data_IF_659997297858
#
_entry.id   IF_659997297858
#
_cell.length_a   1.000
_cell.length_b   1.000
_cell.length_c   1.000
_cell.angle_alpha   90.00
_cell.angle_beta   90.00
_cell.angle_gamma   90.00
#
_symmetry.space_group_name_H-M   'P 1'
#
loop_
_entity.id
_entity.type
_entity.pdbx_description
1 polymer ?
#
# COMPACT_ATOMS: atom_id res chain seq x y z
N UNK A 1 -28.99 24.93 -6.24
CA UNK A 1 -27.77 24.89 -4.99
C UNK A 1 -27.06 23.71 -5.62
N UNK A 2 -25.62 23.98 -5.58
CA UNK A 2 -24.52 23.03 -6.03
C UNK A 2 -23.78 23.26 -4.93
N UNK A 3 -23.41 22.33 -3.93
CA UNK A 3 -22.14 22.32 -3.09
C UNK A 3 -21.14 21.80 -3.87
N UNK A 4 -20.06 22.51 -4.02
CA UNK A 4 -18.64 22.08 -4.78
C UNK A 4 -18.01 21.95 -3.76
N UNK A 5 -17.81 20.38 -3.06
CA UNK A 5 -16.93 19.81 -2.09
C UNK A 5 -15.85 20.21 -2.34
N UNK A 6 -15.53 21.51 -1.93
CA UNK A 6 -14.14 22.18 -1.55
C UNK A 6 -13.12 21.10 -0.78
N UNK A 7 -12.89 19.74 -1.06
CA UNK A 7 -11.52 18.83 -0.72
C UNK A 7 -10.45 19.39 -1.65
N UNK A 8 -9.53 19.16 -0.73
CA UNK A 8 -8.04 19.37 -1.49
C UNK A 8 -7.92 18.29 -2.73
N UNK A 9 -7.06 19.01 -3.73
CA UNK A 9 -7.19 18.14 -4.95
C UNK A 9 -6.00 16.51 -4.69
N UNK A 10 -5.10 16.96 -3.68
CA UNK A 10 -4.60 16.41 -2.96
C UNK A 10 -4.45 14.56 -2.12
N UNK A 11 -4.71 13.60 -2.40
CA UNK A 11 -5.14 12.81 -1.88
C UNK A 11 -3.26 12.28 -0.92
N UNK A 12 -3.72 11.87 -0.54
CA UNK A 12 -2.57 11.10 0.44
C UNK A 12 -3.11 9.49 0.16
N UNK A 13 -1.63 8.63 -0.49
CA UNK A 13 -1.86 7.74 -0.80
C UNK A 13 -0.82 6.52 -0.04
N UNK A 14 0.06 7.18 0.50
CA UNK A 14 0.98 6.61 1.43
C UNK A 14 2.02 7.29 2.35
N UNK A 15 2.04 7.11 3.74
CA UNK A 15 2.84 7.48 5.06
C UNK A 15 3.34 6.45 5.42
N UNK A 16 4.54 6.87 5.89
CA UNK A 16 6.26 6.70 6.36
C UNK A 16 6.03 6.49 8.37
N UNK A 17 5.41 7.31 8.58
CA UNK A 17 5.08 7.29 10.21
C UNK A 17 3.63 7.65 10.39
N UNK A 18 3.41 7.15 9.93
CA UNK A 18 1.10 6.96 10.07
C UNK A 18 0.69 7.63 11.67
N UNK A 19 0.57 8.07 12.12
CA UNK A 19 -0.40 8.52 13.33
C UNK A 19 0.32 8.94 13.69
N UNK A 20 1.92 9.48 13.65
CA UNK A 20 3.02 9.78 14.19
C UNK A 20 3.53 11.30 13.92
N UNK A 21 2.78 11.99 13.37
CA UNK A 21 3.16 13.31 12.81
C UNK A 21 4.70 13.57 13.37
N UNK A 22 5.54 14.50 12.42
CA UNK A 22 6.64 15.04 12.83
C UNK A 22 6.64 16.24 13.45
N UNK A 23 7.56 17.01 13.72
CA UNK A 23 7.24 18.57 13.86
C UNK A 23 7.86 19.46 12.42
N UNK A 24 7.46 21.03 12.56
CA UNK A 24 8.11 21.76 11.42
C UNK A 24 10.18 21.84 11.57
N UNK A 25 10.46 21.73 10.08
CA UNK A 25 11.68 21.12 10.33
C UNK A 25 12.16 20.34 10.38
N UNK A 26 11.30 18.92 10.59
CA UNK A 26 11.58 17.65 10.45
C UNK A 26 12.96 17.17 9.18
N UNK A 27 13.48 16.41 9.21
CA UNK A 27 13.88 16.16 7.45
C UNK A 27 14.19 14.80 7.47
N UNK A 28 13.67 14.51 6.13
CA UNK A 28 14.06 13.52 4.96
C UNK A 28 15.09 13.19 4.54
N UNK A 29 15.91 12.40 5.06
CA UNK A 29 17.30 12.49 3.93
C UNK A 29 17.78 10.79 3.75
N UNK A 30 18.51 10.61 2.70
CA UNK A 30 18.79 9.65 2.24
C UNK A 30 20.69 9.63 2.63
N UNK A 31 20.68 8.60 3.50
CA UNK A 31 22.30 8.41 4.11
C UNK A 31 23.11 7.76 3.32
N UNK A 32 24.43 8.04 3.59
CA UNK A 32 25.57 7.80 2.61
C UNK A 32 25.94 5.70 3.02
N UNK A 33 25.29 5.52 4.16
CA UNK A 33 24.84 4.16 4.06
C UNK A 33 23.84 3.52 3.43
N UNK A 34 22.90 4.35 3.03
CA UNK A 34 22.41 3.76 2.43
C UNK A 34 20.92 3.48 2.73
N UNK A 35 20.22 3.90 3.75
CA UNK A 35 19.63 4.82 4.55
C UNK A 35 18.47 5.80 4.08
N UNK A 36 17.42 5.60 4.41
CA UNK A 36 16.04 6.76 4.38
C UNK A 36 15.65 6.39 5.44
N UNK A 37 15.73 7.62 6.20
CA UNK A 37 15.55 8.28 7.55
C UNK A 37 14.63 9.67 7.06
N UNK A 38 13.56 9.21 7.90
CA UNK A 38 12.81 10.69 8.74
C UNK A 38 13.16 10.75 10.02
N UNK A 39 13.65 12.16 9.93
CA UNK A 39 13.95 12.37 11.79
C UNK A 39 13.05 13.91 12.13
N UNK A 40 12.79 13.73 13.18
CA UNK A 40 11.77 15.03 14.03
C UNK A 40 12.64 16.44 14.23
N UNK A 41 12.41 17.04 14.58
CA UNK A 41 12.75 18.50 14.51
C UNK A 41 14.12 18.53 15.61
N UNK A 42 14.28 17.78 16.64
CA UNK A 42 14.66 16.98 17.61
C UNK A 42 16.12 16.34 17.37
N UNK A 43 16.32 15.90 16.29
CA UNK A 43 16.79 14.76 15.64
C UNK A 43 16.61 13.45 15.72
N UNK A 44 15.38 13.45 16.78
CA UNK A 44 14.82 11.69 16.88
C UNK A 44 14.65 11.22 15.49
N UNK A 45 15.11 9.99 15.48
CA UNK A 45 14.34 9.16 14.13
C UNK A 45 12.98 8.94 14.22
N UNK A 46 12.21 9.07 13.72
CA UNK A 46 10.80 9.01 13.87
C UNK A 46 9.98 8.04 12.79
N UNK A 47 10.79 7.49 11.87
CA UNK A 47 11.03 6.65 10.65
C UNK A 47 12.47 6.37 9.58
N UNK A 48 12.57 4.99 9.41
CA UNK A 48 13.40 4.64 9.08
C UNK A 48 13.20 3.41 7.70
N UNK A 49 13.92 3.55 6.68
CA UNK A 49 13.60 2.21 5.80
C UNK A 49 14.82 0.77 6.55
N UNK A 50 15.52 0.75 7.15
CA UNK A 50 16.14 -0.03 7.84
C UNK A 50 17.51 -0.86 6.89
N UNK A 51 17.76 -0.02 6.02
CA UNK A 51 18.39 -0.69 4.89
C UNK A 51 20.23 0.12 4.85
N UNK A 52 20.66 0.60 5.86
CA UNK A 52 22.00 0.91 6.43
C UNK A 52 22.84 -0.44 5.82
N UNK A 53 24.04 -0.26 4.97
CA UNK A 53 24.80 -0.99 4.52
C UNK A 53 24.18 -2.27 3.90
N UNK A 54 23.02 -2.21 2.95
CA UNK A 54 22.47 -3.06 2.56
C UNK A 54 23.05 -2.87 0.68
N UNK A 55 23.60 -2.28 0.75
CA UNK A 55 24.16 -2.19 -0.71
C UNK A 55 23.06 -1.30 -1.37
N UNK A 56 22.56 -0.74 -0.95
CA UNK A 56 21.66 0.47 -1.68
C UNK A 56 22.52 1.92 -2.09
N UNK A 57 22.55 2.43 -3.32
CA UNK A 57 23.16 3.22 -3.87
C UNK A 57 22.38 4.66 -4.48
N UNK A 58 21.02 4.38 -4.44
CA UNK A 58 20.26 5.53 -4.81
C UNK A 58 18.53 5.03 -4.36
N UNK A 59 17.81 6.31 -4.45
CA UNK A 59 16.37 6.61 -4.21
C UNK A 59 15.77 7.50 -5.23
N UNK A 60 14.51 6.61 -5.66
CA UNK A 60 13.76 6.99 -6.98
C UNK A 60 12.19 6.46 -6.33
N UNK A 61 11.58 7.93 -7.05
CA UNK A 61 9.99 7.82 -6.62
C UNK A 61 9.90 7.24 -8.28
N UNK A 62 8.87 5.98 -8.91
CA UNK A 62 8.25 5.87 -10.03
C UNK A 62 7.09 6.52 -10.17
N UNK A 63 6.84 6.25 -11.61
CA UNK A 63 5.96 6.81 -12.32
C UNK A 63 4.29 6.55 -11.68
N UNK A 64 4.09 5.48 -11.17
CA UNK A 64 3.11 4.70 -10.14
C UNK A 64 3.15 4.80 -8.66
N UNK A 65 3.88 5.62 -8.62
CA UNK A 65 4.26 6.02 -6.78
C UNK A 65 4.98 5.20 -6.17
N UNK A 66 5.63 4.24 -6.56
CA UNK A 66 6.14 3.28 -6.00
C UNK A 66 7.58 4.17 -5.26
N UNK A 67 7.80 3.82 -4.38
CA UNK A 67 9.29 4.86 -3.68
C UNK A 67 10.30 3.52 -3.48
N UNK A 68 11.75 3.72 -4.07
CA UNK A 68 12.01 2.33 -4.18
C UNK A 68 13.78 2.84 -3.66
N UNK A 69 14.04 1.97 -2.66
CA UNK A 69 15.82 1.96 -2.62
C UNK A 69 16.46 0.49 -3.46
N UNK A 70 17.31 1.48 -4.44
CA UNK A 70 18.07 0.05 -5.16
C UNK A 70 19.70 -0.11 -5.17
N UNK A 71 19.83 -1.35 -5.67
CA UNK A 71 21.34 -1.25 -5.69
C UNK A 71 22.27 -0.89 -6.73
N UNK A 72 23.34 -0.93 -7.02
CA UNK A 72 23.68 -0.90 -8.48
C UNK A 72 23.66 -1.59 -9.30
N UNK A 73 22.92 -2.72 -9.04
CA UNK A 73 22.53 -3.62 -10.53
C UNK A 73 20.80 -3.16 -10.32
N UNK A 74 20.20 -2.07 -9.91
CA UNK A 74 19.20 -1.86 -10.43
C UNK A 74 18.00 -2.63 -9.66
N UNK A 75 18.01 -3.37 -8.92
CA UNK A 75 17.67 -4.43 -7.34
C UNK A 75 16.73 -3.80 -6.89
N UNK A 76 15.63 -3.66 -6.58
CA UNK A 76 14.72 -2.90 -5.33
C UNK A 76 15.08 -3.67 -4.14
N UNK A 77 16.14 -3.11 -2.99
CA UNK A 77 16.57 -3.39 -1.73
C UNK A 77 15.44 -2.95 -0.79
N UNK A 78 14.61 -2.11 -1.05
CA UNK A 78 13.35 -1.58 -0.12
C UNK A 78 12.40 -0.71 -1.16
N UNK A 79 10.76 -0.81 -0.78
CA UNK A 79 9.66 -0.56 -1.87
C UNK A 79 8.44 -0.37 -0.91
N UNK A 80 7.97 0.98 -1.02
CA UNK A 80 6.80 1.75 -0.22
C UNK A 80 5.74 0.84 -0.41
N UNK A 81 5.97 0.49 -1.76
CA UNK A 81 4.71 -0.60 -2.19
C UNK A 81 3.73 -2.25 -0.76
N UNK A 82 5.55 -2.41 -0.28
CA UNK A 82 5.73 -3.86 0.29
C UNK A 82 5.04 -3.43 2.15
N UNK A 83 4.79 -2.02 1.97
CA UNK A 83 4.47 -1.24 3.34
C UNK A 83 2.81 -0.62 3.00
N UNK A 84 1.83 -1.16 2.65
CA UNK A 84 0.71 0.04 2.18
C UNK A 84 0.52 0.42 3.38
N UNK A 85 -0.60 1.37 3.05
CA UNK A 85 -1.57 2.46 4.32
C UNK A 85 -2.97 1.57 4.48
N UNK A 86 -3.73 2.91 3.76
CA UNK A 86 -4.76 2.75 3.53
C UNK A 86 -5.25 2.68 1.93
N UNK A 87 -4.46 2.55 1.15
CA UNK A 87 -4.69 2.56 -0.46
C UNK A 87 -3.86 1.44 -1.12
N UNK A 88 -4.61 1.12 -2.28
CA UNK A 88 -3.95 -0.20 -3.14
C UNK A 88 -3.40 0.87 -4.44
N UNK A 89 -2.66 0.72 -4.76
CA UNK A 89 -1.83 1.45 -6.09
C UNK A 89 -1.79 0.67 -7.33
N UNK A 90 -2.21 1.66 -8.48
CA UNK A 90 -1.66 0.72 -9.67
C UNK A 90 -0.20 0.02 -9.85
N UNK A 91 -0.46 -1.21 -9.67
CA UNK A 91 0.95 -2.20 -10.37
C UNK A 91 1.44 -2.34 -8.63
N UNK A 92 0.68 -2.14 -7.88
CA UNK A 92 0.54 -2.88 -6.29
C UNK A 92 -0.09 -3.82 -6.22
N UNK A 93 0.75 -4.76 -4.87
CA UNK A 93 -0.09 -6.27 -5.19
C UNK A 93 -0.06 -6.41 -3.39
N UNK A 94 -0.85 -7.49 -2.95
CA UNK A 94 -1.25 -7.78 -1.22
C UNK A 94 -0.72 -9.60 -1.82
N UNK A 95 0.17 -9.51 -1.28
CA UNK A 95 0.59 -11.25 -1.19
C UNK A 95 1.01 -11.87 -0.10
N UNK A 96 1.23 -12.95 -0.39
CA UNK A 96 1.79 -13.88 1.31
C UNK A 96 3.23 -13.54 1.02
N UNK A 97 3.65 -13.76 2.21
CA UNK A 97 5.05 -13.19 2.68
C UNK A 97 5.93 -11.38 2.63
N UNK A 98 4.31 -11.21 1.98
CA UNK A 98 4.59 -9.51 2.22
C UNK A 98 3.75 -8.69 2.61
N UNK A 99 3.18 -7.67 2.17
CA UNK A 99 1.84 -6.73 2.53
C UNK A 99 0.59 -7.67 2.41
N UNK A 100 -0.17 -7.85 3.37
CA UNK A 100 -1.54 -8.65 3.13
C UNK A 100 -2.94 -7.80 3.44
N UNK A 101 -2.54 -6.59 3.74
CA UNK A 101 -3.84 -5.86 3.90
C UNK A 101 -3.44 -4.74 4.02
N UNK A 102 -4.55 -3.66 3.63
CA UNK A 102 -4.26 -2.31 4.05
C UNK A 102 -5.75 -1.77 5.53
N UNK A 103 -5.11 -1.32 6.16
CA UNK A 103 -5.63 -0.43 7.44
C UNK A 103 -6.93 1.19 6.97
N UNK A 104 -7.70 1.22 7.11
CA UNK A 104 -8.93 2.59 6.75
C UNK A 104 -7.45 3.75 8.13
N UNK A 105 -7.59 5.02 7.52
CA UNK A 105 -7.38 5.85 8.25
C UNK A 105 -8.58 6.18 9.79
N UNK A 106 -8.66 6.20 10.56
CA UNK A 106 -8.85 6.26 12.37
C UNK A 106 -10.65 7.41 11.75
N UNK A 107 -10.13 8.62 11.11
CA UNK A 107 -11.24 9.52 10.71
C UNK A 107 -10.20 10.10 8.79
N UNK A 108 -11.06 11.41 8.32
CA UNK A 108 -10.31 12.24 7.42
C UNK A 108 -9.22 12.84 8.37
N UNK A 109 -9.31 13.23 9.70
CA UNK A 109 -8.59 14.24 9.84
C UNK A 109 -7.44 13.23 10.86
N UNK A 110 -7.41 12.17 11.12
CA UNK A 110 -6.86 11.57 12.28
C UNK A 110 -6.41 10.16 10.91
N UNK A 111 -4.84 10.76 10.67
CA UNK A 111 -4.38 9.25 9.94
C UNK A 111 -3.88 8.37 10.66
N UNK A 112 -4.23 8.01 11.90
CA UNK A 112 -3.83 6.53 12.55
C UNK A 112 -4.81 5.94 12.09
N UNK A 113 -3.81 4.41 12.63
CA UNK A 113 -4.88 3.23 12.49
C UNK A 113 -6.33 2.98 12.51
N UNK A 114 -7.59 3.33 11.64
CA UNK A 114 -8.84 2.83 12.08
C UNK A 114 -9.02 1.71 12.39
N UNK A 115 -10.52 1.53 12.01
CA UNK A 115 -11.14 0.47 12.38
C UNK A 115 -11.43 -0.92 11.51
N UNK A 116 -11.45 -0.39 9.85
CA UNK A 116 -11.51 -0.80 9.15
C UNK A 116 -9.89 -1.95 8.74
N UNK A 117 -10.05 -2.84 8.31
CA UNK A 117 -9.14 -3.49 7.19
C UNK A 117 -9.53 -4.46 5.93
N UNK A 118 -8.77 -4.21 4.56
CA UNK A 118 -8.94 -5.46 3.87
C UNK A 118 -8.13 -6.12 3.80
N UNK A 119 -7.95 -7.23 3.95
CA UNK A 119 -7.32 -8.16 4.02
C UNK A 119 -7.29 -9.35 3.29
N UNK A 120 -5.97 -9.79 2.20
CA UNK A 120 -6.10 -10.91 1.73
C UNK A 120 -5.99 -12.02 2.09
N UNK A 121 -7.24 -13.04 2.56
CA UNK A 121 -7.46 -14.43 3.01
C UNK A 121 -6.75 -15.20 1.90
N UNK A 122 -6.91 -16.29 1.67
CA UNK A 122 -6.59 -17.87 1.40
C UNK A 122 -8.07 -17.95 -0.31
N UNK A 123 -8.89 -17.46 0.64
CA UNK A 123 -10.26 -17.96 -0.41
C UNK A 123 -10.26 -16.28 -1.01
N UNK A 124 -10.34 -14.98 -0.75
CA UNK A 124 -10.30 -13.68 -1.27
C UNK A 124 -10.40 -12.60 -0.35
N UNK A 125 -10.48 -11.56 -0.89
CA UNK A 125 -10.87 -10.42 -0.05
C UNK A 125 -11.52 -10.43 1.36
N UNK A 126 -11.08 -9.82 2.45
CA UNK A 126 -12.16 -9.91 3.52
C UNK A 126 -12.02 -8.31 4.15
N UNK A 127 -13.05 -7.45 4.21
CA UNK A 127 -13.27 -6.45 5.42
C UNK A 127 -13.52 -6.90 6.65
N UNK A 128 -12.46 -6.32 7.80
CA UNK A 128 -12.43 -6.42 8.98
C UNK A 128 -13.16 -5.33 9.38
N UNK A 129 -13.54 -5.19 10.65
CA UNK A 129 -14.32 -4.59 11.61
C UNK A 129 -13.61 -4.49 12.95
N UNK A 130 -12.58 -3.57 13.53
CA UNK A 130 -11.84 -3.78 14.77
C UNK A 130 -12.53 -2.69 15.50
N UNK A 131 -13.20 -3.45 16.61
CA UNK A 131 -13.40 -2.36 18.17
C UNK A 131 -12.78 -2.65 18.65
N UNK A 132 -12.23 -1.55 20.00
CA UNK A 132 -11.43 -0.73 20.85
C UNK A 132 -11.67 -2.15 22.09
N UNK A 133 -12.74 -2.69 21.88
CA UNK A 133 -13.02 -3.86 23.25
C UNK A 133 -12.76 -5.19 23.03
N UNK A 134 -12.66 -5.19 21.63
CA UNK A 134 -12.10 -6.80 21.18
C UNK A 134 -10.88 -7.16 20.77
N UNK A 135 -10.19 -7.58 20.89
CA UNK A 135 -8.83 -7.91 20.45
C UNK A 135 -8.72 -8.35 19.08
N UNK A 136 -10.01 -9.45 18.65
CA UNK A 136 -10.59 -10.02 17.20
C UNK A 136 -11.18 -9.24 16.56
N UNK A 137 -10.62 -9.27 15.35
CA UNK A 137 -11.74 -8.57 14.05
C UNK A 137 -12.81 -9.23 13.74
N UNK A 138 -13.94 -8.53 13.64
CA UNK A 138 -15.03 -9.05 13.17
C UNK A 138 -14.75 -8.95 11.52
N UNK A 139 -15.89 -9.96 10.96
CA UNK A 139 -15.86 -10.12 9.51
C UNK A 139 -16.77 -8.67 9.29
N UNK A 140 -16.53 -7.71 8.23
CA UNK A 140 -17.54 -6.74 8.01
C UNK A 140 -17.95 -7.20 6.74
N UNK A 141 -17.48 -7.56 5.60
CA UNK A 141 -18.02 -8.40 4.29
C UNK A 141 -16.81 -8.76 3.75
N UNK A 142 -17.28 -9.92 3.01
CA UNK A 142 -16.47 -10.81 2.04
C UNK A 142 -16.35 -10.71 0.65
N UNK A 143 -15.47 -10.62 0.08
CA UNK A 143 -15.54 -10.60 -1.40
C UNK A 143 -15.76 -11.57 -2.13
N UNK A 144 -15.94 -12.57 -1.50
CA UNK A 144 -15.85 -14.17 -1.98
C UNK A 144 -16.48 -14.50 -3.35
N UNK A 145 -17.50 -14.07 -3.71
CA UNK A 145 -18.19 -13.66 -5.47
C UNK A 145 -16.73 -13.36 -6.23
N UNK A 146 -15.68 -12.35 -6.08
CA UNK A 146 -15.07 -11.83 -6.94
C UNK A 146 -13.97 -13.16 -7.18
N UNK A 147 -13.60 -13.75 -6.16
CA UNK A 147 -12.93 -15.41 -6.37
C UNK A 147 -13.35 -16.12 -5.99
N UNK A 148 -14.28 -16.55 -7.11
CA UNK A 148 -14.99 -18.11 -7.42
C UNK A 148 -13.69 -19.40 -7.98
N UNK A 149 -13.16 -19.76 -6.80
CA UNK A 149 -12.36 -21.04 -7.63
C UNK A 149 -12.85 -22.38 -6.53
N UNK A 150 -12.98 -23.63 -7.10
CA UNK A 150 -12.63 -25.03 -6.07
C UNK A 150 -11.76 -25.74 -5.16
N UNK A 151 -10.78 -25.15 -5.45
CA UNK A 151 -9.66 -25.24 -5.01
C UNK A 151 -8.13 -24.89 -5.19
N UNK A 152 -7.42 -24.51 -4.40
CA UNK A 152 -6.61 -23.40 -4.14
C UNK A 152 -6.50 -22.06 -3.35
N UNK A 153 -5.45 -21.71 -3.14
CA UNK A 153 -5.74 -20.73 -2.32
C UNK A 153 -4.95 -19.08 -3.28
N UNK A 154 -5.40 -18.21 -2.75
CA UNK A 154 -4.80 -16.87 -3.29
C UNK A 154 -3.19 -16.80 -2.72
N UNK A 155 -2.33 -16.36 -3.54
CA UNK A 155 -1.02 -16.33 -3.46
C UNK A 155 -0.34 -14.21 -3.28
N UNK A 156 -1.23 -13.67 -4.51
CA UNK A 156 -1.12 -12.54 -5.27
C UNK A 156 -2.43 -11.84 -5.30
N UNK A 157 -2.50 -10.68 -5.25
CA UNK A 157 -3.83 -9.85 -5.44
C UNK A 157 -3.08 -8.50 -5.92
N UNK A 158 -3.31 -8.27 -7.50
CA UNK A 158 -2.90 -6.91 -7.60
C UNK A 158 -4.15 -6.06 -8.29
N UNK A 159 -3.88 -4.30 -8.32
CA UNK A 159 -4.34 -3.80 -8.65
C UNK A 159 -3.18 -3.20 -9.98
N UNK A 160 -4.15 -3.70 -11.28
CA UNK A 160 -3.61 -3.25 -12.45
C UNK A 160 -4.78 -2.04 -13.16
N UNK A 161 -3.78 -1.48 -14.38
CA UNK A 161 -4.61 -0.35 -15.35
C UNK A 161 -4.25 -1.19 -16.66
N UNK A 162 -5.11 -1.10 -17.21
CA UNK A 162 -4.35 -1.64 -18.73
C UNK A 162 -5.47 -0.84 -19.90
N UNK A 163 -5.00 0.05 -21.05
CA UNK A 163 -5.63 0.54 -22.09
C UNK A 163 -6.60 -0.51 -22.52
N UNK A 164 -8.01 0.18 -22.44
CA UNK A 164 -9.11 -0.78 -23.03
C UNK A 164 -9.17 -0.88 -24.96
N UNK A 165 -8.40 -0.03 -25.24
CA UNK A 165 -8.57 0.07 -26.70
C UNK A 165 -6.53 0.39 -27.45
N UNK A 166 -6.27 0.00 -28.08
CA UNK A 166 -5.20 0.62 -28.95
C UNK A 166 -4.82 1.63 -28.91
N UNK A 167 -5.70 2.63 -28.65
CA UNK A 167 -5.58 3.87 -28.79
C UNK A 167 -5.59 4.77 -27.10
N UNK A 168 -5.98 4.37 -26.78
CA UNK A 168 -5.67 4.30 -24.76
C UNK A 168 -6.68 5.62 -24.93
N UNK A 169 -7.74 5.85 -25.26
CA UNK A 169 -8.90 6.48 -24.56
C UNK A 169 -9.48 6.07 -23.57
N UNK A 170 -9.60 5.10 -23.34
CA UNK A 170 -10.32 4.48 -22.07
C UNK A 170 -9.59 3.36 -22.00
N UNK A 171 -9.57 3.27 -20.56
CA UNK A 171 -8.50 2.55 -19.22
C UNK A 171 -9.58 1.33 -17.99
N UNK A 172 -8.88 0.00 -18.22
CA UNK A 172 -10.15 -1.25 -17.77
C UNK A 172 -9.14 -0.80 -16.32
N UNK A 173 -9.53 -1.02 -15.39
CA UNK A 173 -9.10 -1.48 -13.61
C UNK A 173 -9.01 -3.08 -13.46
N UNK A 174 -8.61 -3.21 -12.87
CA UNK A 174 -8.40 -5.15 -12.45
C UNK A 174 -7.53 -5.22 -11.45
N UNK A 175 -8.86 -6.27 -10.94
CA UNK A 175 -7.39 -7.06 -9.65
C UNK A 175 -7.21 -9.02 -10.25
N UNK A 176 -5.95 -8.36 -10.75
CA UNK A 176 -5.27 -9.74 -11.27
C UNK A 176 -4.25 -10.37 -10.03
N UNK A 177 -5.25 -11.65 -10.32
CA UNK A 177 -4.84 -12.76 -8.72
C UNK A 177 -3.71 -13.57 -9.74
N UNK A 178 -2.90 -14.61 -8.72
CA UNK A 178 -2.25 -15.32 -8.62
C UNK A 178 -2.54 -16.21 -7.37
N UNK A 179 -2.59 -17.77 -7.92
CA UNK A 179 -2.66 -19.26 -6.57
C UNK A 179 -1.60 -19.89 -7.32
N UNK A 180 -1.28 -20.77 -5.95
CA UNK A 180 -0.19 -21.46 -5.74
C UNK A 180 -0.02 -22.14 -7.33
N UNK A 181 -1.03 -22.46 -8.18
CA UNK A 181 -0.74 -23.41 -9.34
C UNK A 181 -2.07 -22.69 -10.44
N UNK A 182 -1.98 -21.24 -10.95
CA UNK A 182 -2.85 -20.38 -11.89
C UNK A 182 -3.05 -19.29 -11.35
N UNK A 183 -3.24 -18.51 -12.34
CA UNK A 183 -3.28 -16.71 -12.53
C UNK A 183 -4.80 -16.75 -13.45
N UNK A 184 -5.02 -15.73 -12.62
CA UNK A 184 -6.27 -14.81 -13.25
C UNK A 184 -6.58 -13.26 -13.47
N UNK A 185 -7.34 -12.81 -14.01
CA UNK A 185 -8.26 -11.11 -13.67
C UNK A 185 -9.51 -11.03 -13.78
N UNK A 186 -9.49 -10.39 -13.27
CA UNK A 186 -11.18 -9.51 -12.73
C UNK A 186 -11.17 -8.31 -12.99
N UNK A 187 -12.33 -7.94 -14.25
CA UNK A 187 -12.73 -6.31 -14.23
C UNK A 187 -13.18 -5.64 -13.07
N UNK A 188 -13.01 -4.50 -12.55
CA UNK A 188 -13.58 -3.76 -11.09
C UNK A 188 -14.02 -2.62 -11.56
#
# INVERSE_FOLDING_TARGET
MATTRSESLFRWVWEANRGNPVRENATFSFGGDGNLVLADADGRVAWQSGTANKGVVGFKLLPNGNMVLHNSKGNFIWQSFDYPTDTLLVGQSLRVGGATKLVSRASAEDNSDGPYSLVMEPKGLVMYYKTKNSPKPYVYFTFSQLFSFNQGSLYRVALNCAPDTDEGYAYDLTLDFQRHRGVGSLMI
#
